data_IF_822814125929
#
_entry.id   IF_822814125929
#
_cell.length_a   1.000
_cell.length_b   1.000
_cell.length_c   1.000
_cell.angle_alpha   90.00
_cell.angle_beta   90.00
_cell.angle_gamma   90.00
#
_symmetry.space_group_name_H-M   'P 1'
#
loop_
_entity.id
_entity.type
_entity.pdbx_description
1 polymer ?
#
# COMPACT_ATOMS: atom_id res chain seq x y z
N UNK A 1 61.78 12.70 67.79
CA UNK A 1 60.91 13.05 66.85
C UNK A 1 59.79 12.07 66.85
N UNK A 2 58.62 12.50 66.96
CA UNK A 2 57.73 11.34 67.29
C UNK A 2 56.92 12.04 65.80
N UNK A 3 56.28 11.14 64.95
CA UNK A 3 55.64 11.32 63.71
C UNK A 3 53.78 10.65 64.09
N UNK A 4 52.81 12.19 64.14
CA UNK A 4 51.68 10.96 64.09
C UNK A 4 50.97 10.93 62.71
N UNK A 5 50.16 9.62 62.83
CA UNK A 5 49.66 9.10 61.25
C UNK A 5 48.29 10.67 61.57
N UNK A 6 48.17 10.74 60.24
CA UNK A 6 47.11 11.29 59.28
C UNK A 6 45.64 10.37 58.98
N UNK A 7 44.55 10.76 60.14
CA UNK A 7 43.61 9.32 59.30
C UNK A 7 42.91 10.69 58.56
N UNK A 8 42.74 10.67 57.19
CA UNK A 8 42.20 10.99 56.05
C UNK A 8 40.29 9.95 56.22
N UNK A 9 39.55 11.13 56.16
CA UNK A 9 38.22 10.54 56.43
C UNK A 9 37.63 10.55 54.41
N UNK A 10 37.37 9.55 53.99
CA UNK A 10 36.96 9.10 52.31
C UNK A 10 35.35 9.45 52.67
N UNK A 11 34.47 10.32 52.17
CA UNK A 11 33.35 10.81 52.15
C UNK A 11 32.78 10.07 51.24
N UNK A 12 32.20 8.84 50.93
CA UNK A 12 31.22 7.89 50.12
C UNK A 12 29.66 9.38 49.35
N UNK A 13 30.15 9.80 48.76
CA UNK A 13 28.73 10.28 48.27
C UNK A 13 27.91 9.03 47.31
N UNK A 14 26.79 8.65 47.75
CA UNK A 14 25.88 7.97 46.86
C UNK A 14 25.48 9.03 46.22
N UNK A 15 25.46 8.93 44.58
CA UNK A 15 24.51 9.28 43.72
C UNK A 15 23.55 8.52 43.41
N UNK A 16 22.04 8.89 43.66
CA UNK A 16 20.89 8.41 43.45
C UNK A 16 20.56 9.05 41.66
N UNK A 17 20.91 8.16 41.03
CA UNK A 17 20.52 8.07 39.94
C UNK A 17 18.80 7.61 39.83
N UNK A 18 18.34 8.78 39.98
CA UNK A 18 16.86 8.68 39.37
C UNK A 18 16.87 8.45 38.03
N UNK A 19 16.07 6.74 37.72
CA UNK A 19 15.82 6.43 36.36
C UNK A 19 14.99 7.13 36.25
N UNK A 20 14.57 8.48 35.25
CA UNK A 20 12.87 8.22 34.74
C UNK A 20 12.65 7.17 33.58
N UNK A 21 11.64 6.46 34.38
CA UNK A 21 11.30 5.65 33.57
C UNK A 21 10.08 6.28 32.61
N UNK A 22 10.48 6.42 31.11
CA UNK A 22 9.12 6.87 30.27
C UNK A 22 8.36 5.96 30.05
N UNK A 23 7.07 5.88 30.43
CA UNK A 23 5.86 5.45 30.44
C UNK A 23 5.84 5.30 28.90
N UNK A 24 5.67 4.21 28.23
CA UNK A 24 6.01 3.81 26.98
C UNK A 24 4.30 4.80 26.47
N UNK A 25 4.13 5.61 25.55
CA UNK A 25 2.82 6.20 25.17
C UNK A 25 2.02 4.69 24.77
N UNK A 26 0.75 5.40 25.38
CA UNK A 26 -0.29 4.66 25.27
C UNK A 26 -0.90 4.24 24.21
N UNK A 27 -0.85 2.74 23.24
CA UNK A 27 -0.87 2.99 21.81
C UNK A 27 -2.49 3.00 21.62
N UNK A 28 -2.59 4.42 20.39
CA UNK A 28 -3.85 4.21 20.43
C UNK A 28 -4.47 3.17 19.29
N UNK A 29 -5.88 3.09 19.78
CA UNK A 29 -6.65 1.63 19.57
C UNK A 29 -7.93 2.32 18.42
N UNK A 30 -8.53 2.66 17.43
CA UNK A 30 -9.68 2.86 16.75
C UNK A 30 -10.94 1.79 17.63
N UNK A 31 -12.00 2.63 17.03
CA UNK A 31 -13.28 1.52 17.26
C UNK A 31 -13.02 -0.24 16.63
N UNK A 32 -13.68 -1.03 17.60
CA UNK A 32 -13.65 -2.24 16.97
C UNK A 32 -13.77 -2.51 16.08
N UNK A 33 -12.40 -3.72 15.68
CA UNK A 33 -12.69 -4.00 13.99
C UNK A 33 -12.75 -6.12 14.22
N UNK A 34 -13.81 -6.05 12.98
CA UNK A 34 -13.86 -7.60 13.14
C UNK A 34 -12.82 -7.97 12.72
N UNK A 35 -12.89 -9.90 12.87
CA UNK A 35 -11.49 -10.30 12.64
C UNK A 35 -11.97 -10.94 11.42
N UNK A 36 -11.28 -10.79 10.01
CA UNK A 36 -11.00 -12.34 9.49
C UNK A 36 -9.73 -12.75 9.33
N UNK A 37 -9.31 -14.01 8.55
CA UNK A 37 -8.34 -14.94 8.42
C UNK A 37 -7.53 -15.09 6.99
N UNK A 38 -5.95 -14.79 6.92
CA UNK A 38 -5.96 -15.07 5.36
C UNK A 38 -5.56 -16.48 5.04
N UNK A 39 -6.33 -16.93 3.75
CA UNK A 39 -6.61 -18.05 3.16
C UNK A 39 -5.61 -18.61 2.21
N UNK A 40 -4.23 -18.10 2.34
CA UNK A 40 -3.02 -17.64 0.99
C UNK A 40 -2.23 -16.76 1.92
N UNK A 41 -0.68 -16.68 1.17
CA UNK A 41 0.12 -15.82 1.82
C UNK A 41 1.15 -16.07 0.90
N UNK A 42 2.18 -15.84 0.79
CA UNK A 42 3.50 -15.52 -0.08
C UNK A 42 4.72 -16.16 0.45
N UNK A 43 5.53 -16.87 0.00
CA UNK A 43 6.93 -16.43 0.47
C UNK A 43 7.09 -14.98 1.01
N UNK A 44 7.69 -15.37 2.03
CA UNK A 44 8.39 -14.07 2.50
C UNK A 44 9.23 -13.37 1.09
N UNK A 45 9.58 -12.78 1.38
CA UNK A 45 10.62 -11.54 0.24
C UNK A 45 12.12 -11.52 0.53
N UNK A 46 12.87 -11.28 -0.09
CA UNK A 46 14.40 -12.34 -0.36
C UNK A 46 15.31 -11.04 0.66
N UNK A 47 14.93 -9.74 0.86
CA UNK A 47 15.55 -8.89 2.03
C UNK A 47 14.78 -9.19 3.42
N UNK A 48 15.28 -9.53 4.49
CA UNK A 48 15.06 -10.01 5.77
C UNK A 48 15.42 -8.95 6.90
N UNK A 49 15.05 -8.85 8.09
CA UNK A 49 15.48 -7.90 8.51
C UNK A 49 15.35 -6.63 8.28
N UNK A 50 14.58 -5.71 7.34
CA UNK A 50 14.60 -4.68 7.34
C UNK A 50 12.66 -4.56 6.60
N UNK A 51 12.52 -3.04 6.57
CA UNK A 51 11.62 -2.67 6.16
C UNK A 51 11.45 -2.86 4.65
N UNK A 52 10.87 -4.00 3.75
CA UNK A 52 10.70 -4.38 2.84
C UNK A 52 9.57 -4.13 1.55
N UNK A 53 8.97 -5.46 2.22
CA UNK A 53 7.75 -6.04 0.98
C UNK A 53 6.91 -4.53 1.32
N UNK A 54 5.96 -4.06 0.53
CA UNK A 54 5.60 -3.00 0.37
C UNK A 54 4.24 -2.68 -0.26
N UNK A 55 4.00 -3.12 -1.28
CA UNK A 55 2.96 -2.72 -2.26
C UNK A 55 2.39 -3.93 -3.20
N UNK A 56 1.23 -4.35 -3.32
CA UNK A 56 0.61 -5.30 -4.44
C UNK A 56 0.40 -5.14 -5.20
N UNK A 57 0.26 -5.57 -6.55
CA UNK A 57 -1.07 -5.11 -7.75
C UNK A 57 -1.46 -6.68 -8.29
N UNK A 58 -2.85 -6.56 -8.60
CA UNK A 58 -3.65 -7.57 -8.74
C UNK A 58 -3.64 -7.78 -10.40
N UNK A 59 -3.41 -8.32 -11.14
CA UNK A 59 -3.84 -8.42 -12.85
C UNK A 59 -4.57 -10.07 -12.92
N UNK A 60 -6.13 -9.64 -12.95
CA UNK A 60 -7.12 -10.51 -13.25
C UNK A 60 -6.86 -11.02 -14.23
N UNK A 61 -6.81 -12.45 -14.59
CA UNK A 61 -6.89 -12.81 -15.61
C UNK A 61 -8.72 -13.02 -16.10
N UNK A 62 -8.84 -12.56 -17.62
CA UNK A 62 -10.17 -12.61 -17.91
C UNK A 62 -10.70 -14.09 -18.47
N UNK A 63 -9.93 -14.95 -18.84
CA UNK A 63 -10.24 -16.35 -19.68
C UNK A 63 -10.12 -17.45 -18.54
N UNK A 64 -9.42 -17.50 -17.54
CA UNK A 64 -9.05 -17.91 -16.18
C UNK A 64 -8.92 -17.12 -15.15
N UNK A 65 -9.85 -16.56 -14.45
CA UNK A 65 -9.25 -16.29 -13.16
C UNK A 65 -8.66 -16.71 -12.51
N UNK A 66 -8.52 -17.88 -11.82
CA UNK A 66 -7.73 -18.98 -11.16
C UNK A 66 -6.54 -18.71 -11.77
N UNK A 67 -6.31 -18.46 -12.57
CA UNK A 67 -4.93 -18.35 -13.39
C UNK A 67 -4.14 -16.75 -13.35
N UNK A 68 -4.77 -16.31 -12.50
CA UNK A 68 -4.68 -14.62 -12.01
C UNK A 68 -3.08 -14.34 -11.52
N UNK A 69 -2.52 -13.53 -11.31
CA UNK A 69 -0.70 -13.07 -11.15
C UNK A 69 -1.19 -11.47 -10.52
N UNK A 70 -0.19 -12.01 -9.02
CA UNK A 70 0.10 -10.86 -8.41
C UNK A 70 1.59 -10.42 -8.43
N UNK A 71 1.83 -8.68 -8.96
CA UNK A 71 3.29 -8.05 -8.89
C UNK A 71 2.89 -7.77 -7.09
N UNK A 72 4.37 -8.02 -6.58
CA UNK A 72 4.31 -7.12 -5.56
C UNK A 72 5.97 -6.54 -5.03
N UNK A 73 5.97 -5.80 -4.52
CA UNK A 73 7.44 -5.22 -4.47
C UNK A 73 8.16 -5.35 -3.27
N UNK A 74 9.35 -5.17 -3.07
CA UNK A 74 10.15 -5.78 -1.94
C UNK A 74 11.47 -4.34 -2.39
N UNK A 75 11.55 -3.15 -1.59
CA UNK A 75 11.82 -2.10 -1.93
C UNK A 75 13.58 -2.20 -1.80
N UNK A 76 14.30 -3.24 -1.18
CA UNK A 76 15.42 -3.39 -1.29
C UNK A 76 15.69 -4.36 -2.42
N UNK A 77 14.78 -5.05 -2.80
CA UNK A 77 14.98 -6.58 -4.01
C UNK A 77 14.49 -6.37 -5.48
N UNK A 78 13.47 -5.47 -5.71
CA UNK A 78 12.50 -5.40 -6.72
C UNK A 78 11.34 -6.05 -6.75
N UNK A 79 10.65 -6.60 -8.22
CA UNK A 79 9.44 -6.97 -8.02
C UNK A 79 9.56 -8.49 -8.36
N UNK A 80 8.69 -9.15 -7.01
CA UNK A 80 7.94 -10.39 -7.47
C UNK A 80 6.93 -10.64 -8.30
N UNK A 81 6.88 -11.81 -8.99
CA UNK A 81 5.30 -11.96 -9.39
C UNK A 81 5.11 -13.31 -8.60
N UNK A 82 3.86 -13.53 -8.27
CA UNK A 82 3.18 -14.52 -7.88
C UNK A 82 1.83 -15.08 -8.10
N UNK A 83 1.14 -16.36 -7.81
CA UNK A 83 -0.13 -17.02 -8.14
C UNK A 83 -1.06 -16.55 -7.05
N UNK A 84 -2.16 -17.54 -7.34
CA UNK A 84 -2.96 -16.92 -6.46
C UNK A 84 -3.01 -17.81 -4.95
N UNK A 85 -2.12 -18.99 -5.25
CA UNK A 85 -1.49 -19.41 -4.14
C UNK A 85 -0.32 -18.91 -3.12
N UNK A 86 0.46 -17.84 -3.74
CA UNK A 86 1.26 -17.54 -3.00
C UNK A 86 2.51 -17.77 -4.09
N UNK A 87 2.64 -18.78 -4.72
CA UNK A 87 3.74 -19.22 -5.32
C UNK A 87 4.35 -18.41 -5.94
N UNK A 88 5.57 -18.64 -6.16
CA UNK A 88 6.35 -16.85 -6.99
C UNK A 88 6.09 -18.17 -8.13
N UNK A 89 6.06 -17.09 -8.93
CA UNK A 89 6.96 -17.63 -10.62
C UNK A 89 7.77 -16.46 -11.16
N UNK A 90 8.42 -15.56 -10.89
CA UNK A 90 9.42 -14.73 -10.90
C UNK A 90 10.30 -13.46 -10.22
N UNK A 91 10.98 -13.27 -10.22
CA UNK A 91 11.30 -12.18 -9.79
C UNK A 91 12.49 -11.20 -10.60
N UNK A 92 12.18 -10.13 -10.30
CA UNK A 92 12.79 -8.71 -11.41
C UNK A 92 13.97 -8.02 -10.25
N UNK A 93 15.11 -8.41 -10.41
CA UNK A 93 16.16 -7.26 -9.45
C UNK A 93 15.80 -5.90 -10.09
N UNK A 94 15.34 -5.09 -8.83
CA UNK A 94 15.41 -3.49 -9.57
C UNK A 94 14.93 -3.00 -7.88
N UNK A 95 16.18 -3.13 -7.63
CA UNK A 95 16.05 -1.80 -6.15
C UNK A 95 15.82 -0.71 -5.86
N UNK A 96 14.90 -0.08 -5.13
CA UNK A 96 14.76 1.06 -5.20
C UNK A 96 13.05 1.62 -5.20
N UNK A 97 12.31 0.49 -5.41
CA UNK A 97 11.39 0.69 -5.88
C UNK A 97 10.33 0.55 -4.51
N UNK A 98 8.96 1.42 -4.68
CA UNK A 98 8.26 1.43 -3.47
C UNK A 98 7.26 0.72 -3.98
N UNK A 99 5.69 1.58 -4.41
CA UNK A 99 4.65 1.19 -4.01
C UNK A 99 4.75 0.77 -5.94
N UNK A 100 3.34 -0.25 -6.59
CA UNK A 100 3.06 -0.56 -7.72
C UNK A 100 2.04 -0.59 -7.95
N UNK A 101 1.89 -0.01 -9.62
CA UNK A 101 0.31 -0.34 -9.76
C UNK A 101 0.37 -1.23 -11.30
N UNK A 102 -0.36 -1.61 -11.90
CA UNK A 102 -0.41 -2.35 -13.21
C UNK A 102 -1.47 -2.31 -13.76
N UNK A 103 -1.65 -2.59 -14.85
CA UNK A 103 -2.73 -1.82 -16.32
C UNK A 103 -2.59 -2.50 -17.79
N UNK A 104 -3.80 -3.34 -17.98
CA UNK A 104 -4.10 -3.96 -19.24
C UNK A 104 -3.76 -2.67 -20.43
N UNK A 105 -2.89 -2.85 -21.74
CA UNK A 105 -2.18 -2.32 -22.68
C UNK A 105 -3.10 -2.83 -24.05
N UNK A 106 -2.65 -2.11 -25.29
CA UNK A 106 -2.86 -2.46 -25.91
C UNK A 106 -1.97 -4.15 -26.66
N UNK A 107 -3.07 -5.44 -27.44
CA UNK A 107 -2.42 -6.21 -27.99
C UNK A 107 -2.64 -7.08 -26.55
N UNK A 108 -3.34 -7.11 -25.44
CA UNK A 108 -3.28 -7.88 -24.08
C UNK A 108 -2.21 -8.14 -23.90
N UNK A 109 -1.28 -7.07 -23.52
CA UNK A 109 -0.35 -7.13 -22.74
C UNK A 109 -0.51 -5.91 -21.39
N UNK A 110 0.14 -6.55 -20.53
CA UNK A 110 0.21 -5.63 -18.88
C UNK A 110 1.26 -4.78 -19.05
N UNK A 111 1.44 -3.70 -18.65
CA UNK A 111 2.15 -2.62 -17.86
C UNK A 111 1.95 -2.56 -16.25
N UNK A 112 3.43 -2.65 -16.13
CA UNK A 112 3.26 -2.74 -14.80
C UNK A 112 4.31 -1.29 -14.55
N UNK A 113 3.69 -0.48 -13.69
CA UNK A 113 4.65 0.77 -13.16
C UNK A 113 4.92 0.64 -11.51
N UNK A 114 6.07 0.92 -11.42
CA UNK A 114 6.64 1.27 -9.72
C UNK A 114 7.22 2.11 -9.70
N UNK A 115 6.84 2.87 -8.46
CA UNK A 115 7.27 4.44 -8.19
C UNK A 115 9.00 4.25 -8.11
N UNK A 116 9.86 4.59 -8.60
CA UNK A 116 11.40 4.67 -8.23
C UNK A 116 12.01 5.70 -7.24
N UNK A 117 12.47 5.48 -6.08
CA UNK A 117 12.99 6.39 -5.32
C UNK A 117 14.19 5.99 -5.23
N UNK A 118 14.94 5.04 -6.30
CA UNK A 118 16.89 5.37 -6.41
C UNK A 118 17.78 6.53 -6.06
N UNK A 119 16.95 7.64 -6.94
CA UNK A 119 17.29 9.04 -6.37
C UNK A 119 16.37 9.67 -5.95
N UNK A 120 16.17 9.99 -4.30
CA UNK A 120 15.27 10.83 -3.47
C UNK A 120 15.07 12.13 -3.87
N UNK A 121 15.62 12.62 -4.66
CA UNK A 121 15.46 13.87 -5.25
C UNK A 121 14.94 14.25 -6.79
N UNK A 122 14.25 12.77 -7.10
CA UNK A 122 13.99 12.50 -8.49
C UNK A 122 12.80 11.77 -8.75
N UNK A 123 11.37 11.43 -8.36
CA UNK A 123 10.49 10.78 -8.84
C UNK A 123 10.42 9.78 -10.01
N UNK A 124 10.37 9.01 -10.46
CA UNK A 124 10.69 8.35 -11.92
C UNK A 124 9.63 7.05 -11.26
N UNK A 125 9.32 6.65 -12.56
CA UNK A 125 8.22 5.26 -13.05
C UNK A 125 9.52 4.95 -13.36
N UNK A 126 9.77 3.54 -12.69
CA UNK A 126 10.30 2.42 -13.32
C UNK A 126 8.87 1.48 -13.82
N UNK A 127 9.19 1.01 -15.49
CA UNK A 127 8.12 0.34 -16.35
C UNK A 127 8.61 -1.35 -16.70
N UNK A 128 7.70 -2.05 -16.33
CA UNK A 128 7.99 -3.57 -16.71
C UNK A 128 6.96 -4.07 -17.68
N UNK A 129 6.94 -5.24 -18.73
CA UNK A 129 5.93 -5.55 -19.18
C UNK A 129 5.93 -7.03 -18.84
N UNK A 130 4.79 -7.41 -18.03
CA UNK A 130 4.30 -8.71 -17.73
C UNK A 130 3.96 -9.66 -18.65
N UNK A 131 4.78 -10.60 -19.05
CA UNK A 131 4.23 -12.10 -19.77
C UNK A 131 3.12 -12.66 -18.49
N UNK A 132 2.11 -12.71 -19.23
CA UNK A 132 0.54 -13.00 -18.35
C UNK A 132 0.78 -14.77 -18.14
N UNK A 133 1.56 -15.01 -19.29
CA UNK A 133 1.24 -16.58 -19.53
C UNK A 133 2.19 -17.33 -18.73
N UNK A 134 3.70 -16.94 -18.59
CA UNK A 134 4.60 -17.06 -17.89
C UNK A 134 4.56 -16.41 -16.62
N UNK A 135 3.99 -15.44 -16.13
CA UNK A 135 4.57 -14.48 -14.82
C UNK A 135 6.02 -13.95 -15.14
N UNK A 136 6.68 -13.79 -15.80
CA UNK A 136 7.55 -13.12 -16.29
C UNK A 136 7.96 -11.73 -16.63
N UNK A 137 8.23 -10.92 -15.81
CA UNK A 137 8.90 -9.49 -16.31
C UNK A 137 9.83 -8.97 -16.76
N UNK A 138 9.74 -7.96 -17.93
CA UNK A 138 10.78 -7.47 -18.58
C UNK A 138 11.12 -6.20 -18.23
N UNK A 139 12.06 -5.47 -17.95
CA UNK A 139 12.10 -4.01 -17.65
C UNK A 139 11.62 -3.40 -19.48
N UNK A 140 10.65 -2.51 -19.10
CA UNK A 140 10.24 -1.64 -20.53
C UNK A 140 10.77 0.04 -20.39
N UNK A 141 11.45 0.52 -19.27
CA UNK A 141 12.51 1.96 -19.68
C UNK A 141 11.88 2.38 -17.74
N UNK A 142 12.30 3.79 -17.75
CA UNK A 142 12.20 4.78 -16.84
C UNK A 142 11.56 5.74 -17.27
N UNK A 143 10.50 6.16 -16.86
CA UNK A 143 10.31 8.03 -17.18
C UNK A 143 10.18 8.66 -16.07
N UNK A 144 10.45 9.99 -16.21
CA UNK A 144 11.17 10.85 -15.27
C UNK A 144 9.80 11.66 -14.64
N UNK A 145 9.31 11.80 -13.88
CA UNK A 145 8.35 12.32 -13.44
C UNK A 145 8.53 14.10 -12.92
N UNK A 146 8.80 13.86 -11.58
CA UNK A 146 9.25 15.27 -11.40
C UNK A 146 10.15 15.19 -9.81
N UNK A 147 10.84 16.72 -9.44
CA UNK A 147 11.17 16.59 -8.00
C UNK A 147 10.57 16.23 -6.55
N UNK A 148 11.30 15.11 -5.92
CA UNK A 148 10.61 14.70 -4.92
C UNK A 148 11.30 12.80 -5.11
N UNK A 149 11.36 12.55 -3.56
CA UNK A 149 10.98 10.88 -3.09
C UNK A 149 10.19 10.33 -3.95
N UNK A 150 9.94 9.55 -4.43
CA UNK A 150 9.17 8.67 -5.35
C UNK A 150 8.56 7.26 -3.96
N UNK A 151 7.11 7.74 -4.36
CA UNK A 151 6.03 6.76 -2.87
C UNK A 151 5.34 5.98 -3.76
N UNK A 152 4.28 6.82 -3.65
CA UNK A 152 2.90 6.49 -3.84
C UNK A 152 2.74 5.93 -5.24
N UNK A 153 1.77 5.36 -6.20
CA UNK A 153 1.69 5.43 -7.47
C UNK A 153 -0.02 4.65 -7.53
N UNK A 154 -0.42 5.14 -8.64
CA UNK A 154 -1.74 4.73 -8.90
C UNK A 154 -1.97 4.77 -10.81
N UNK A 155 -2.55 3.80 -11.22
CA UNK A 155 -2.74 3.94 -12.89
C UNK A 155 -3.78 3.74 -13.38
N UNK A 156 -4.61 4.75 -14.54
CA UNK A 156 -6.17 4.31 -15.07
C UNK A 156 -5.76 4.70 -16.45
N UNK A 157 -7.06 4.35 -17.05
CA UNK A 157 -7.37 4.63 -18.58
C UNK A 157 -8.93 5.83 -18.54
N UNK A 158 -8.35 7.03 -18.19
CA UNK A 158 -9.90 7.81 -18.38
C UNK A 158 -10.50 7.93 -19.67
N UNK A 159 -11.33 7.60 -19.91
CA UNK A 159 -12.34 7.70 -20.71
C UNK A 159 -11.62 9.16 -21.71
N UNK A 160 -11.69 9.32 -23.14
CA UNK A 160 -10.98 10.48 -24.02
C UNK A 160 -9.40 11.10 -24.04
N UNK A 161 -9.14 10.06 -23.14
CA UNK A 161 -7.13 10.54 -23.11
C UNK A 161 -6.73 9.46 -24.06
N UNK A 162 -6.29 9.93 -25.07
CA UNK A 162 -5.07 8.46 -25.21
C UNK A 162 -3.78 8.34 -24.82
N UNK A 163 -3.82 6.78 -24.12
CA UNK A 163 -2.26 6.44 -23.80
C UNK A 163 -3.53 6.60 -22.39
N UNK A 164 -2.56 5.66 -20.96
CA UNK A 164 -2.43 5.60 -19.73
C UNK A 164 -2.22 6.77 -18.69
N UNK A 165 -2.58 7.18 -17.48
CA UNK A 165 -2.48 7.95 -16.68
C UNK A 165 -2.01 7.07 -15.30
N UNK A 166 -0.64 7.63 -15.38
CA UNK A 166 0.12 7.51 -13.75
C UNK A 166 0.17 8.49 -12.92
N UNK A 167 -0.53 8.41 -11.95
CA UNK A 167 -0.25 9.33 -10.52
C UNK A 167 0.69 8.90 -9.94
N UNK A 168 1.86 10.09 -9.74
CA UNK A 168 2.51 9.63 -8.24
C UNK A 168 2.51 10.77 -7.41
N UNK A 169 2.34 10.13 -6.34
CA UNK A 169 2.38 10.80 -4.99
C UNK A 169 4.07 10.45 -4.24
N UNK A 170 4.82 11.88 -4.34
CA UNK A 170 5.79 11.68 -4.16
C UNK A 170 5.97 12.10 -2.12
N UNK A 171 6.53 11.46 -1.38
CA UNK A 171 6.55 11.79 0.08
C UNK A 171 6.44 13.29 0.59
N UNK A 172 6.87 14.30 -0.30
CA UNK A 172 6.37 15.30 0.38
C UNK A 172 5.25 15.70 -0.32
N UNK A 173 4.49 15.43 -0.72
CA UNK A 173 2.58 15.15 -0.91
C UNK A 173 2.54 15.84 -2.11
N UNK A 174 3.61 16.46 -3.00
CA UNK A 174 3.49 16.92 -4.69
C UNK A 174 2.71 15.95 -5.56
N UNK A 175 1.18 15.83 -5.70
CA UNK A 175 0.93 15.01 -6.84
C UNK A 175 1.01 15.37 -8.25
N UNK A 176 2.05 14.28 -8.79
CA UNK A 176 2.25 14.21 -10.39
C UNK A 176 0.99 13.40 -10.91
N UNK A 177 0.32 14.24 -12.09
CA UNK A 177 0.08 13.17 -13.38
C UNK A 177 1.17 13.27 -14.76
N UNK A 178 0.91 12.20 -15.17
CA UNK A 178 1.84 11.47 -16.23
C UNK A 178 1.18 10.95 -17.21
N UNK A 179 1.02 11.17 -18.15
CA UNK A 179 -0.14 10.83 -19.52
C UNK A 179 1.98 9.83 -20.17
N UNK A 180 1.42 8.50 -20.11
CA UNK A 180 2.19 7.74 -20.85
C UNK A 180 1.62 6.86 -22.25
N UNK A 181 2.05 7.46 -23.03
CA UNK A 181 2.32 6.77 -24.44
C UNK A 181 3.05 5.59 -24.71
N UNK A 182 2.78 4.96 -25.70
CA UNK A 182 4.02 3.86 -26.38
C UNK A 182 4.01 4.29 -28.05
N UNK A 183 5.33 4.56 -28.56
CA UNK A 183 5.54 4.94 -29.76
C UNK A 183 7.09 3.86 -30.32
N UNK A 184 6.38 2.76 -31.68
CA UNK A 184 7.63 1.79 -31.72
C UNK A 184 7.85 0.88 -30.48
N UNK A 185 6.96 0.71 -29.44
CA UNK A 185 7.36 -0.07 -28.44
C UNK A 185 8.32 0.45 -27.20
N UNK A 186 8.13 1.67 -27.20
CA UNK A 186 9.00 2.80 -26.02
C UNK A 186 8.13 3.47 -25.40
N UNK A 187 7.76 3.27 -24.44
CA UNK A 187 7.07 4.34 -23.44
C UNK A 187 8.06 5.62 -23.06
N UNK A 188 6.86 6.84 -23.26
CA UNK A 188 7.21 8.32 -22.85
C UNK A 188 6.05 8.79 -22.07
N UNK A 189 6.34 9.39 -21.24
CA UNK A 189 5.69 10.19 -20.51
C UNK A 189 5.52 11.79 -20.54
N UNK A 190 4.09 12.28 -20.28
CA UNK A 190 4.26 14.21 -20.50
C UNK A 190 3.58 14.12 -19.18
N UNK A 191 4.61 14.83 -18.11
CA UNK A 191 4.13 15.28 -16.47
C UNK A 191 3.72 16.71 -15.93
N UNK A 192 2.65 17.00 -15.63
CA UNK A 192 2.38 17.38 -14.53
C UNK A 192 2.23 17.91 -13.46
N UNK A 193 2.39 18.58 -12.44
CA UNK A 193 1.27 18.85 -11.16
C UNK A 193 0.24 18.89 -11.16
N UNK A 194 -0.79 18.37 -10.95
CA UNK A 194 -1.84 18.14 -10.52
C UNK A 194 -2.71 18.78 -9.42
N UNK A 195 -2.15 18.67 -7.72
CA UNK A 195 -2.44 18.71 -6.52
C UNK A 195 -1.06 18.96 -6.05
N UNK A 196 -1.19 19.83 -4.58
CA UNK A 196 -0.14 19.47 -3.29
C UNK A 196 -1.08 19.09 -2.18
N UNK A 197 -0.77 18.25 -1.76
CA UNK A 197 -1.03 17.78 0.02
C UNK A 197 -0.13 18.30 0.85
N UNK A 198 -0.49 18.99 1.94
CA UNK A 198 0.29 19.05 3.14
C UNK A 198 1.91 18.57 3.42
N UNK A 199 1.08 17.14 4.21
CA UNK A 199 2.44 16.67 4.38
C UNK A 199 2.77 15.16 3.41
N UNK A 200 2.96 14.06 4.38
CA UNK A 200 3.20 13.02 3.68
C UNK A 200 2.27 12.49 3.10
N UNK A 201 2.61 11.61 1.75
CA UNK A 201 1.21 10.89 1.23
C UNK A 201 1.76 9.31 1.16
N UNK A 202 1.00 8.51 0.68
CA UNK A 202 1.43 7.16 -0.05
C UNK A 202 0.23 6.57 -0.59
N UNK A 203 -0.47 5.95 0.06
CA UNK A 203 -1.98 5.36 -0.67
C UNK A 203 -2.40 6.52 -1.70
N UNK A 204 -2.49 5.35 -2.96
CA UNK A 204 -3.28 6.04 -4.22
C UNK A 204 -3.69 5.04 -4.74
N UNK A 205 -5.37 5.46 -5.20
CA UNK A 205 -6.29 5.09 -5.62
C UNK A 205 -7.12 5.62 -6.50
N UNK A 206 -7.44 4.98 -8.08
CA UNK A 206 -8.19 5.99 -8.82
C UNK A 206 -9.48 5.45 -9.19
N UNK A 207 -10.21 6.65 -9.13
CA UNK A 207 -11.69 5.77 -9.66
C UNK A 207 -12.15 6.49 -11.29
N UNK A 208 -11.87 5.92 -12.38
CA UNK A 208 -12.04 6.24 -13.66
C UNK A 208 -13.35 6.66 -13.97
N UNK A 209 -14.62 5.83 -12.99
CA UNK A 209 -15.72 5.96 -13.22
C UNK A 209 -16.21 7.40 -13.00
N UNK A 210 -15.75 8.05 -11.50
CA UNK A 210 -16.44 9.57 -11.45
C UNK A 210 -15.29 10.68 -11.15
N UNK A 211 -14.16 9.87 -12.31
CA UNK A 211 -13.22 10.63 -12.38
C UNK A 211 -12.04 11.26 -10.79
N UNK A 212 -12.19 10.42 -9.92
CA UNK A 212 -12.12 10.98 -8.83
C UNK A 212 -10.56 10.11 -8.19
N UNK A 213 -9.66 10.27 -7.79
CA UNK A 213 -8.53 10.42 -7.36
C UNK A 213 -8.62 10.41 -5.53
N UNK A 214 -8.38 8.92 -5.11
CA UNK A 214 -8.05 8.96 -3.66
C UNK A 214 -6.40 9.01 -3.45
N UNK A 215 -6.20 9.54 -2.11
CA UNK A 215 -4.63 9.82 -1.09
C UNK A 215 -4.96 9.72 0.16
N UNK A 216 -4.10 8.46 0.45
CA UNK A 216 -3.89 8.64 1.81
C UNK A 216 -2.65 9.53 1.69
N UNK A 217 -2.77 10.80 3.19
CA UNK A 217 -1.87 11.52 3.69
C UNK A 217 -2.17 11.09 5.16
N UNK A 218 -1.02 10.13 5.50
CA UNK A 218 -0.29 9.46 6.80
C UNK A 218 -0.76 9.91 8.04
N UNK A 219 -0.89 11.30 8.24
CA UNK A 219 -0.83 12.35 9.83
C UNK A 219 -2.50 13.07 9.56
N UNK A 220 -3.31 12.92 8.29
CA UNK A 220 -4.24 13.64 8.15
C UNK A 220 -5.70 12.91 7.75
N UNK A 221 -5.43 11.79 6.52
CA UNK A 221 -6.59 11.38 6.56
C UNK A 221 -6.90 10.98 4.86
N UNK A 222 -7.73 10.29 4.22
CA UNK A 222 -7.96 10.57 2.72
C UNK A 222 -8.65 11.73 2.18
N UNK A 223 -7.76 12.16 1.13
CA UNK A 223 -8.40 12.76 0.08
C UNK A 223 -8.75 12.59 -1.04
N UNK A 224 -9.83 13.23 -1.34
CA UNK A 224 -10.45 13.27 -2.58
C UNK A 224 -10.09 14.29 -3.67
N UNK A 225 -9.41 13.95 -5.19
CA UNK A 225 -8.85 14.57 -6.01
C UNK A 225 -9.88 14.72 -7.31
N UNK A 226 -10.18 15.80 -8.09
CA UNK A 226 -10.46 15.63 -9.34
C UNK A 226 -9.47 15.23 -10.50
N UNK A 227 -8.81 14.20 -10.78
CA UNK A 227 -8.21 13.59 -12.02
C UNK A 227 -7.99 14.73 -13.04
N UNK A 228 -9.04 15.99 -13.50
CA UNK A 228 -8.60 16.99 -14.68
C UNK A 228 -8.32 18.18 -13.68
N UNK A 229 -8.63 18.39 -12.69
CA UNK A 229 -8.62 19.76 -12.50
C UNK A 229 -7.34 19.92 -10.88
N UNK A 230 -7.44 18.74 -10.30
CA UNK A 230 -6.29 19.14 -8.94
C UNK A 230 -7.94 19.44 -7.94
N UNK A 231 -8.52 20.01 -8.21
CA UNK A 231 -9.40 20.66 -6.49
C UNK A 231 -9.94 19.28 -6.02
N UNK A 232 -9.50 19.20 -4.60
CA UNK A 232 -9.19 18.55 -3.33
C UNK A 232 -10.20 19.07 -2.60
N UNK A 233 -10.43 18.06 -1.47
CA UNK A 233 -11.53 18.12 -0.48
C UNK A 233 -10.55 16.88 0.36
N UNK A 234 -10.31 17.21 1.48
CA UNK A 234 -10.13 15.80 2.37
C UNK A 234 -12.13 15.26 2.85
N UNK A 235 -11.84 13.60 2.71
CA UNK A 235 -12.96 13.22 2.69
C UNK A 235 -13.29 11.79 4.04
N UNK A 236 -12.25 12.02 4.73
CA UNK A 236 -12.04 11.04 6.04
C UNK A 236 -10.78 11.46 6.57
N UNK A 237 -10.98 11.72 7.76
CA UNK A 237 -9.74 12.28 8.54
C UNK A 237 -9.69 11.52 9.63
N UNK A 238 -8.35 11.31 9.92
CA UNK A 238 -8.04 10.69 11.26
C UNK A 238 -8.85 11.49 12.31
N UNK A 239 -9.51 10.23 12.85
CA UNK A 239 -10.41 10.61 13.98
C UNK A 239 -10.24 9.45 15.59
N UNK A 240 -8.97 8.67 15.54
CA UNK A 240 -9.01 7.77 16.50
C UNK A 240 -10.17 6.58 16.48
N UNK A 241 -11.01 7.01 15.47
CA UNK A 241 -12.00 5.77 15.51
C UNK A 241 -12.15 4.70 14.14
N UNK A 242 -12.60 5.48 13.24
CA UNK A 242 -12.15 4.71 11.68
C UNK A 242 -11.10 4.54 11.16
N UNK A 243 -10.08 5.98 10.96
CA UNK A 243 -8.71 5.52 10.82
C UNK A 243 -7.62 6.36 11.91
N UNK A 244 -6.80 5.83 12.69
CA UNK A 244 -5.94 5.47 13.29
C UNK A 244 -4.48 6.08 12.52
N UNK A 245 -4.04 7.06 12.23
CA UNK A 245 -2.09 7.17 11.90
C UNK A 245 -1.21 5.95 11.90
N UNK A 246 -0.75 5.40 10.88
CA UNK A 246 -0.49 6.27 9.43
C UNK A 246 -1.78 5.72 8.55
N UNK A 247 -1.96 6.35 7.80
CA UNK A 247 -3.24 6.51 6.76
C UNK A 247 -2.45 6.03 5.51
N UNK A 248 -2.38 4.46 5.12
CA UNK A 248 -0.96 4.34 3.91
C UNK A 248 -1.90 3.85 3.22
N UNK A 249 -1.94 2.12 2.37
CA UNK A 249 -2.29 2.10 1.31
C UNK A 249 -4.18 1.66 1.00
N UNK A 250 -4.76 2.12 0.03
CA UNK A 250 -6.00 2.59 -0.24
C UNK A 250 -6.19 1.56 -1.44
N UNK A 251 -7.19 1.02 -1.24
CA UNK A 251 -7.85 0.36 -2.55
C UNK A 251 -9.42 0.04 -2.79
N UNK A 252 -10.05 -0.24 -4.15
CA UNK A 252 -11.71 0.18 -4.15
C UNK A 252 -12.05 -0.99 -4.45
N UNK A 253 -13.21 -1.26 -4.29
CA UNK A 253 -14.44 -2.17 -4.92
C UNK A 253 -15.11 -1.45 -5.86
N UNK A 254 -15.50 -1.18 -7.29
CA UNK A 254 -16.36 -0.75 -7.53
C UNK A 254 -17.38 -1.27 -7.94
N UNK A 255 -18.84 -0.66 -8.16
CA UNK A 255 -20.47 -0.93 -7.80
C UNK A 255 -20.98 -0.37 -8.43
N UNK A 256 -21.73 -0.55 -9.56
CA UNK A 256 -22.08 0.59 -10.76
C UNK A 256 -21.70 1.55 -10.72
N UNK A 257 -22.08 2.62 -11.48
CA UNK A 257 -21.62 3.93 -11.68
C UNK A 257 -20.87 4.74 -11.03
N UNK A 258 -21.14 4.39 -9.84
CA UNK A 258 -20.22 5.44 -8.28
C UNK A 258 -20.29 4.51 -7.17
N UNK A 259 -20.87 3.81 -6.96
CA UNK A 259 -21.53 2.57 -5.20
C UNK A 259 -19.41 2.01 -5.10
N UNK A 260 -20.30 1.40 -4.11
CA UNK A 260 -18.76 0.42 -4.03
C UNK A 260 -18.36 0.84 -2.68
N UNK A 261 -17.17 0.01 -2.59
CA UNK A 261 -16.04 0.16 -1.23
C UNK A 261 -15.15 0.83 -1.58
N UNK A 262 -14.80 2.02 -0.56
CA UNK A 262 -12.68 2.04 -0.38
C UNK A 262 -12.90 1.61 0.78
N UNK A 263 -11.36 1.03 0.70
CA UNK A 263 -10.38 0.01 1.95
C UNK A 263 -9.80 1.44 2.33
N UNK A 264 -9.05 1.33 3.52
CA UNK A 264 -7.65 2.35 3.94
C UNK A 264 -7.02 1.70 5.01
N UNK A 265 -5.98 1.42 4.61
CA UNK A 265 -4.85 0.85 5.99
C UNK A 265 -4.94 2.11 7.07
N UNK A 266 -5.42 1.85 8.41
CA UNK A 266 -5.71 1.99 9.50
C UNK A 266 -4.64 1.79 10.03
N UNK A 267 -2.84 1.66 9.87
CA UNK A 267 -1.36 1.21 9.78
C UNK A 267 -1.43 1.33 11.76
N UNK A 268 -1.85 2.71 12.19
CA UNK A 268 -1.35 2.70 13.49
C UNK A 268 -1.82 1.95 14.52
N UNK A 269 -2.80 1.08 14.42
CA UNK A 269 -3.61 0.02 14.52
C UNK A 269 -3.86 -1.36 14.30
N UNK A 270 -3.06 -1.23 13.35
CA UNK A 270 -3.46 -3.06 12.52
C UNK A 270 -4.31 -2.95 12.24
N UNK A 271 -5.18 -2.47 11.17
CA UNK A 271 -6.57 -2.44 11.10
C UNK A 271 -7.26 -1.42 9.71
N UNK A 272 -8.08 -2.29 8.97
CA UNK A 272 -8.59 -1.62 7.81
C UNK A 272 -10.04 -0.97 7.73
N UNK A 273 -9.86 0.57 7.62
CA UNK A 273 -11.09 1.16 7.90
C UNK A 273 -11.95 0.57 6.02
N UNK A 274 -13.19 0.89 6.22
CA UNK A 274 -14.00 0.29 4.94
C UNK A 274 -15.01 1.67 5.08
N UNK A 275 -15.04 1.95 3.88
CA UNK A 275 -15.69 3.00 3.28
C UNK A 275 -17.11 2.93 2.14
N UNK A 276 -18.39 3.25 2.62
CA UNK A 276 -19.00 2.96 1.65
C UNK A 276 -18.94 4.32 0.48
N UNK A 277 -18.83 4.06 -0.37
CA UNK A 277 -19.20 5.43 -1.71
C UNK A 277 -20.58 5.11 -2.43
N UNK A 278 -20.69 6.70 -3.05
CA UNK A 278 -19.72 7.86 -3.40
C UNK A 278 -19.29 8.71 -2.03
N UNK A 279 -20.17 8.26 -0.94
CA UNK A 279 -20.70 8.98 0.24
C UNK A 279 -19.96 9.48 1.45
N UNK A 280 -18.74 8.01 1.36
CA UNK A 280 -17.65 7.92 2.05
C UNK A 280 -18.09 7.91 3.57
N UNK A 281 -19.52 6.92 3.55
CA UNK A 281 -20.10 6.87 4.78
C UNK A 281 -19.40 5.54 5.47
N UNK A 282 -18.82 5.20 6.44
CA UNK A 282 -18.37 4.63 7.24
C UNK A 282 -18.89 3.24 7.57
N UNK A 283 -18.47 1.87 6.86
CA UNK A 283 -19.53 0.64 6.94
C UNK A 283 -18.76 0.02 8.08
N UNK A 284 -17.46 0.03 8.56
CA UNK A 284 -17.12 -0.50 9.76
C UNK A 284 -15.69 -0.63 9.43
N UNK A 285 -14.61 -1.67 10.48
CA UNK A 285 -13.02 -1.73 10.49
C UNK A 285 -13.38 -3.39 10.85
N UNK A 286 -11.70 -3.84 9.76
CA UNK A 286 -11.98 -5.29 10.10
C UNK A 286 -10.04 -5.35 10.14
N UNK A 287 -9.37 -6.10 10.61
CA UNK A 287 -8.29 -6.64 10.79
C UNK A 287 -7.89 -8.55 10.34
N UNK A 288 -6.83 -8.63 10.13
CA UNK A 288 -6.37 -9.88 9.38
C UNK A 288 -5.53 -10.47 10.65
N UNK A 289 -6.48 -11.68 11.66
CA UNK A 289 -6.08 -12.17 12.59
C UNK A 289 -5.52 -13.80 12.09
N UNK A 290 -4.87 -13.98 12.86
CA UNK A 290 -3.65 -15.04 12.74
C UNK A 290 -5.13 -16.39 13.15
N UNK A 291 -4.55 -17.32 11.81
CA UNK A 291 -5.32 -18.07 11.31
C UNK A 291 -4.76 -19.47 10.99
N UNK A 292 -4.94 -20.08 10.06
CA UNK A 292 -4.02 -20.89 9.16
C UNK A 292 -2.50 -20.38 8.70
N UNK A 293 -2.95 -18.64 8.60
CA UNK A 293 -1.13 -18.27 8.19
C UNK A 293 -1.28 -17.12 10.07
N UNK A 294 0.10 -16.65 9.81
CA UNK A 294 -0.10 -15.33 10.74
C UNK A 294 -1.26 -14.34 10.80
N UNK A 295 -1.22 -13.18 12.02
CA UNK A 295 -1.61 -12.19 11.42
C UNK A 295 -0.92 -11.07 10.42
N UNK A 296 -1.31 -10.24 10.24
CA UNK A 296 -0.91 -8.54 9.36
C UNK A 296 -1.24 -7.65 10.53
N UNK A 297 0.29 -6.79 10.37
CA UNK A 297 0.62 -6.21 11.20
C UNK A 297 1.25 -5.25 10.34
N UNK A 298 1.41 -3.65 10.89
CA UNK A 298 2.26 -2.65 10.06
C UNK A 298 1.98 -2.99 8.68
N UNK A 299 0.58 -2.53 7.97
CA UNK A 299 0.78 -3.05 6.64
C UNK A 299 0.96 -1.28 5.94
N UNK A 300 1.79 -1.52 5.24
CA UNK A 300 2.10 -0.03 3.99
C UNK A 300 0.84 -0.70 2.58
N UNK A 301 1.42 -1.10 2.32
CA UNK A 301 0.08 -1.75 0.71
C UNK A 301 -0.68 -2.40 0.75
N UNK A 302 -1.81 -2.02 -0.29
CA UNK A 302 -3.29 -2.74 -0.14
C UNK A 302 -3.68 -3.39 -1.41
N UNK A 303 -4.01 -4.36 -1.80
CA UNK A 303 -5.20 -4.41 -2.93
C UNK A 303 -6.40 -5.12 -3.23
N UNK A 304 -7.10 -4.61 -4.02
CA UNK A 304 -8.57 -5.30 -4.00
C UNK A 304 -9.18 -5.38 -5.14
N UNK A 305 -9.62 -6.74 -5.83
CA UNK A 305 -10.34 -6.92 -6.87
C UNK A 305 -11.83 -7.56 -6.53
N UNK A 306 -12.56 -6.63 -6.42
CA UNK A 306 -14.16 -7.84 -6.02
C UNK A 306 -14.92 -8.81 -6.69
N UNK A 307 -14.28 -8.84 -8.11
CA UNK A 307 -14.68 -9.97 -9.40
C UNK A 307 -14.19 -11.00 -8.57
N UNK A 308 -14.89 -12.27 -9.42
CA UNK A 308 -14.77 -13.76 -9.26
C UNK A 308 -13.32 -14.02 -9.62
N UNK A 309 -12.37 -14.73 -8.69
CA UNK A 309 -11.06 -15.23 -8.84
C UNK A 309 -10.94 -16.97 -9.25
N UNK A 310 -12.14 -17.39 -9.39
CA UNK A 310 -12.99 -18.89 -9.34
C UNK A 310 -12.54 -19.45 -7.68
N UNK A 311 -12.49 -20.58 -7.43
CA UNK A 311 -13.34 -20.93 -6.38
C UNK A 311 -12.47 -20.92 -4.87
N UNK A 312 -11.41 -20.03 -4.97
CA UNK A 312 -10.33 -19.73 -3.60
C UNK A 312 -10.87 -18.27 -3.09
N UNK A 313 -11.52 -17.34 -4.20
CA UNK A 313 -11.54 -16.35 -4.19
C UNK A 313 -12.96 -15.76 -4.82
N UNK A 314 -14.03 -16.52 -4.60
CA UNK A 314 -16.01 -16.50 -5.41
C UNK A 314 -16.16 -14.83 -5.74
N UNK A 315 -15.68 -14.08 -4.62
CA UNK A 315 -16.15 -12.38 -4.69
C UNK A 315 -15.32 -11.71 -4.86
N UNK A 316 -13.95 -11.74 -4.91
CA UNK A 316 -12.79 -11.05 -4.58
C UNK A 316 -11.73 -11.33 -4.12
N UNK A 317 -10.44 -11.06 -4.20
CA UNK A 317 -9.00 -10.98 -3.16
C UNK A 317 -8.99 -9.38 -2.88
N UNK A 318 -9.18 -9.56 -1.63
CA UNK A 318 -7.93 -8.66 -1.07
C UNK A 318 -6.62 -8.91 -0.19
N UNK A 319 -5.77 -7.84 -0.83
CA UNK A 319 -4.01 -8.60 -0.31
C UNK A 319 -3.64 -7.16 0.34
N UNK A 320 -2.87 -7.79 1.18
CA UNK A 320 -2.22 -6.86 2.06
C UNK A 320 -1.00 -7.44 1.95
N UNK A 321 -0.09 -6.03 2.62
CA UNK A 321 1.17 -6.32 3.15
C UNK A 321 1.82 -6.63 4.35
N UNK A 322 2.37 -7.40 4.87
CA UNK A 322 2.69 -7.67 6.07
C UNK A 322 4.08 -7.26 6.44
N UNK A 323 4.05 -6.26 7.45
CA UNK A 323 5.22 -5.26 7.75
C UNK A 323 5.87 -6.21 8.86
N UNK A 324 5.28 -7.27 9.66
CA UNK A 324 5.89 -7.64 10.74
C UNK A 324 6.38 -9.49 10.50
N UNK A 325 5.61 -9.82 10.33
CA UNK A 325 5.45 -11.28 9.88
C UNK A 325 6.86 -12.31 10.54
N UNK A 326 6.88 -11.94 11.95
CA UNK A 326 8.01 -12.30 12.20
C UNK A 326 7.95 -14.16 13.02
N UNK A 327 8.91 -14.98 12.82
CA UNK A 327 10.33 -14.34 12.51
C UNK A 327 10.81 -14.06 11.34
N UNK A 328 9.96 -14.48 10.47
CA UNK A 328 10.17 -14.49 8.58
C UNK A 328 10.25 -13.23 8.26
N UNK A 329 10.96 -12.50 7.28
CA UNK A 329 10.84 -11.20 6.30
C UNK A 329 9.49 -11.43 6.25
N UNK A 330 8.93 -9.86 5.49
CA UNK A 330 8.30 -9.57 5.13
C UNK A 330 7.02 -10.47 3.88
N UNK A 331 6.02 -10.20 4.00
CA UNK A 331 5.45 -10.71 2.60
C UNK A 331 3.93 -10.22 2.03
N UNK A 332 3.47 -11.29 1.53
CA UNK A 332 1.64 -10.76 1.41
C UNK A 332 0.50 -12.03 1.58
N UNK A 333 -0.37 -11.39 2.14
CA UNK A 333 -1.09 -12.21 2.94
C UNK A 333 -2.63 -11.75 1.78
N UNK A 334 -3.76 -13.19 1.68
CA UNK A 334 -4.72 -13.04 0.93
C UNK A 334 -5.99 -12.92 1.57
N UNK A 335 -6.84 -12.63 1.25
CA UNK A 335 -8.04 -12.47 1.98
C UNK A 335 -9.03 -12.53 1.19
N UNK A 336 -10.29 -13.27 1.74
CA UNK A 336 -11.52 -13.24 0.48
C UNK A 336 -12.07 -12.06 0.65
N UNK A 337 -12.49 -11.08 0.13
CA UNK A 337 -13.04 -9.84 -0.07
C UNK A 337 -14.67 -10.33 0.77
N UNK A 338 -15.35 -11.70 0.25
CA UNK A 338 -16.89 -12.13 1.05
C UNK A 338 -16.66 -11.80 2.15
N UNK A 339 -15.62 -12.81 2.99
CA UNK A 339 -15.45 -12.90 4.28
C UNK A 339 -15.57 -11.55 4.81
N UNK A 340 -14.50 -10.54 4.37
CA UNK A 340 -14.81 -9.16 4.93
C UNK A 340 -16.01 -8.76 5.10
N UNK A 341 -16.77 -8.84 3.72
CA UNK A 341 -18.57 -8.09 3.93
C UNK A 341 -19.23 -8.53 4.91
N UNK A 342 -19.02 -10.07 4.98
CA UNK A 342 -19.65 -10.86 5.96
C UNK A 342 -19.36 -10.76 7.32
N UNK A 343 -18.41 -10.45 7.71
CA UNK A 343 -17.94 -10.08 9.44
C UNK A 343 -18.62 -9.24 9.63
N UNK A 344 -18.49 -8.01 8.66
CA UNK A 344 -18.94 -6.52 8.70
C UNK A 344 -20.40 -6.51 8.88
N UNK A 345 -21.22 -6.90 8.36
CA UNK A 345 -22.34 -7.35 8.03
C UNK A 345 -22.73 -7.85 9.38
N UNK A 346 -22.61 -8.55 9.52
CA UNK A 346 -22.58 -9.18 11.42
C UNK A 346 -22.44 -8.60 12.51
N UNK A 347 -21.36 -8.08 12.22
CA UNK A 347 -20.99 -6.72 13.29
C UNK A 347 -22.30 -5.56 13.68
N UNK A 348 -23.02 -5.02 11.90
CA UNK A 348 -23.64 -4.16 12.13
C UNK A 348 -25.17 -4.93 12.68
N UNK A 349 -26.00 -5.65 13.02
CA UNK A 349 -26.71 -6.58 13.35
C UNK A 349 -26.83 -6.81 14.68
N UNK A 350 -25.48 -6.58 15.95
CA UNK A 350 -25.37 -6.37 17.27
C UNK A 350 -25.64 -5.21 18.04
#
# INVERSE_FOLDING_TARGET
VIIRPFHGFALLTLGIAAACATVPPVAITGDPAVSVTAVSETPPVGTANEDAADDPAIWRNPANPAASLIVGTDKKGGLYVYDLKGAQKSFLAAPGLNNVDLIEIAGGRVLVAASDRSDLAQVQLFLALLDTRTGQLAPAGKIAVGPGEGYGICMVKPAGIEGIVAFSAPKAGTIYRTVITETGGAFTGTTAVLAQIPTQVEGCIADPRTGTLYIGEEDAGIWAIDMRTGAKRIVASIDNKMLVADVEGLAIAPEGERGGYLVASSQGDNAYAVFRLPDMTPLGRFRIATGAFGSVEETDGIELDHRDFGPAFPKGLFIAQDGVNAPRAQNFKFVRWDDVLGALETDTEN
#
